data_IF_713133926520
#
_entry.id   IF_713133926520
#
_cell.length_a   1.000
_cell.length_b   1.000
_cell.length_c   1.000
_cell.angle_alpha   90.00
_cell.angle_beta   90.00
_cell.angle_gamma   90.00
#
_symmetry.space_group_name_H-M   'P 1'
#
loop_
_entity.id
_entity.type
_entity.pdbx_description
1 polymer ?
#
# COMPACT_ATOMS: atom_id res chain seq x y z
N UNK A 1 29.69 9.22 -7.24
CA UNK A 1 28.95 8.58 -8.64
C UNK A 1 27.87 7.06 -7.86
N UNK A 2 28.89 6.06 -7.27
CA UNK A 2 28.69 4.82 -6.81
C UNK A 2 27.41 5.08 -6.09
N UNK A 3 27.29 5.95 -4.92
CA UNK A 3 26.69 6.21 -3.88
C UNK A 3 25.15 6.72 -4.48
N UNK A 4 25.24 7.41 -5.75
CA UNK A 4 24.13 8.04 -6.27
C UNK A 4 23.55 7.04 -6.60
N UNK A 5 24.24 5.99 -7.83
CA UNK A 5 23.46 4.69 -8.15
C UNK A 5 22.93 4.07 -6.85
N UNK A 6 23.87 3.97 -5.67
CA UNK A 6 23.07 2.95 -4.86
C UNK A 6 21.81 3.56 -4.22
N UNK A 7 21.71 4.97 -4.03
CA UNK A 7 20.35 5.85 -3.26
C UNK A 7 19.07 5.72 -4.31
N UNK A 8 19.63 5.33 -5.76
CA UNK A 8 18.40 5.82 -6.72
C UNK A 8 18.02 3.97 -6.68
N UNK A 9 18.90 3.05 -6.75
CA UNK A 9 18.57 1.30 -6.71
C UNK A 9 17.32 1.23 -5.25
N UNK A 10 18.09 1.73 -4.11
CA UNK A 10 16.98 1.76 -3.49
C UNK A 10 15.67 3.10 -3.31
N UNK A 11 16.00 3.24 -3.36
CA UNK A 11 14.60 4.04 -3.68
C UNK A 11 13.67 3.66 -4.44
N UNK A 12 14.23 3.25 -5.92
CA UNK A 12 13.55 2.25 -6.50
C UNK A 12 13.12 0.53 -6.10
N UNK A 13 13.84 0.45 -5.28
CA UNK A 13 13.09 -1.03 -4.70
C UNK A 13 11.99 -0.66 -3.82
N UNK A 14 12.44 0.35 -3.00
CA UNK A 14 11.50 0.97 -1.88
C UNK A 14 10.01 1.12 -2.92
N UNK A 15 10.10 1.44 -3.61
CA UNK A 15 9.18 2.25 -4.28
C UNK A 15 8.17 1.12 -4.96
N UNK A 16 8.95 -0.18 -5.99
CA UNK A 16 8.58 -1.08 -6.36
C UNK A 16 8.14 -1.94 -5.35
N UNK A 17 8.75 -2.17 -3.87
CA UNK A 17 8.03 -3.11 -2.97
C UNK A 17 7.02 -1.89 -2.45
N UNK A 18 6.20 -1.12 -2.33
CA UNK A 18 5.18 -0.54 -1.86
C UNK A 18 3.92 -0.97 -2.98
N UNK A 19 4.27 -1.09 -4.07
CA UNK A 19 3.53 -1.15 -5.08
C UNK A 19 3.21 -2.63 -5.35
N UNK A 20 4.10 -3.50 -4.90
CA UNK A 20 3.47 -5.07 -5.04
C UNK A 20 2.93 -5.19 -3.39
N UNK A 21 3.24 -4.73 -2.27
CA UNK A 21 2.21 -4.90 -1.19
C UNK A 21 0.92 -3.22 -0.83
N UNK A 22 0.50 -2.96 -1.92
CA UNK A 22 -0.08 -2.06 -1.77
C UNK A 22 -1.93 -3.00 -1.43
N UNK A 23 -2.14 -4.08 -2.48
CA UNK A 23 -3.11 -5.20 -2.28
C UNK A 23 -3.54 -5.66 -0.92
N UNK A 24 -1.65 -5.75 -0.17
CA UNK A 24 -2.26 -6.50 1.09
C UNK A 24 -2.18 -5.26 1.81
N UNK A 25 -1.64 -4.35 1.84
CA UNK A 25 -1.84 -2.96 2.96
C UNK A 25 -4.06 -2.68 2.78
N UNK A 26 -4.33 -2.86 1.57
CA UNK A 26 -5.90 -2.74 1.47
C UNK A 26 -6.31 -3.07 2.86
N UNK A 27 -5.74 -4.75 2.55
CA UNK A 27 -6.27 -6.12 3.27
C UNK A 27 -6.44 -5.68 4.75
N UNK A 28 -4.90 -5.36 4.76
CA UNK A 28 -4.33 -4.87 6.47
C UNK A 28 -4.86 -3.99 6.90
N UNK A 29 -5.77 -3.12 5.82
CA UNK A 29 -6.55 -1.89 6.65
C UNK A 29 -7.90 -2.17 6.81
N UNK A 30 -8.42 -2.74 5.82
CA UNK A 30 -9.50 -3.29 6.12
C UNK A 30 -9.94 -4.05 7.47
N UNK A 31 -8.72 -4.96 7.86
CA UNK A 31 -8.60 -5.82 9.17
C UNK A 31 -8.26 -4.80 10.59
N UNK A 32 -7.87 -4.06 10.22
CA UNK A 32 -7.85 -2.61 11.11
C UNK A 32 -9.22 -1.89 11.75
N UNK A 33 -9.45 -1.52 10.55
CA UNK A 33 -11.12 -0.85 10.97
C UNK A 33 -12.42 -2.28 11.56
N UNK A 34 -12.03 -3.32 10.73
CA UNK A 34 -12.86 -4.51 11.86
C UNK A 34 -12.06 -4.35 13.17
N UNK A 35 -11.08 -4.49 13.73
CA UNK A 35 -10.74 -4.50 15.00
C UNK A 35 -11.01 -3.37 15.56
N UNK A 36 -11.20 -2.01 14.87
CA UNK A 36 -11.41 -0.54 15.61
C UNK A 36 -12.83 -0.98 16.00
N UNK A 37 -13.57 -1.23 15.32
CA UNK A 37 -15.09 -1.40 15.33
C UNK A 37 -15.58 -2.28 16.43
N UNK A 38 -14.87 -3.19 16.99
CA UNK A 38 -14.81 -4.29 17.67
C UNK A 38 -14.68 -3.87 18.71
N UNK A 39 -13.20 -2.81 19.26
CA UNK A 39 -12.60 -2.15 20.24
C UNK A 39 -14.15 -1.51 20.62
N UNK A 40 -14.58 -0.72 19.63
CA UNK A 40 -15.25 0.87 20.16
C UNK A 40 -16.86 0.18 20.59
N UNK A 41 -17.05 -0.91 20.39
CA UNK A 41 -18.67 -2.15 20.41
C UNK A 41 -17.69 -2.37 21.98
N UNK A 42 -16.69 -2.90 22.31
CA UNK A 42 -16.14 -3.77 23.53
C UNK A 42 -16.35 -2.51 24.58
N UNK A 43 -15.76 -0.92 24.20
CA UNK A 43 -15.47 0.14 24.92
C UNK A 43 -17.01 0.64 25.19
N UNK A 44 -18.15 0.56 24.67
CA UNK A 44 -19.74 0.95 24.31
C UNK A 44 -20.27 -0.28 25.17
N UNK A 45 -20.32 -1.22 25.11
CA UNK A 45 -20.66 -2.55 26.39
C UNK A 45 -19.85 -2.02 27.58
N UNK A 46 -18.80 -1.89 27.98
CA UNK A 46 -18.18 -1.74 29.43
C UNK A 46 -18.54 -0.59 29.81
N UNK A 47 -18.76 0.53 28.90
CA UNK A 47 -19.62 1.91 29.68
C UNK A 47 -20.75 1.37 30.27
N UNK A 48 -21.58 0.19 30.45
CA UNK A 48 -22.47 0.09 31.08
C UNK A 48 -22.10 -0.30 32.56
N UNK A 49 -20.84 -0.16 33.07
CA UNK A 49 -20.55 -0.54 34.01
C UNK A 49 -19.21 0.91 34.33
N UNK A 50 -19.75 1.46 35.55
CA UNK A 50 -19.55 2.81 35.15
C UNK A 50 -17.75 2.87 36.39
N UNK A 51 -17.39 1.79 36.86
CA UNK A 51 -16.83 1.73 37.79
C UNK A 51 -15.17 1.28 36.86
N UNK A 52 -15.60 1.04 35.36
CA UNK A 52 -14.38 0.90 34.84
C UNK A 52 -13.46 1.65 33.57
N UNK A 53 -13.66 3.13 34.68
CA UNK A 53 -12.82 4.67 34.31
C UNK A 53 -11.53 4.03 34.11
N UNK A 54 -10.63 3.25 35.27
CA UNK A 54 -9.52 3.67 35.38
C UNK A 54 -9.08 2.82 34.08
N UNK A 55 -9.91 1.45 33.64
CA UNK A 55 -9.14 0.89 32.92
C UNK A 55 -9.68 1.40 31.24
N UNK A 56 -10.46 2.78 31.17
CA UNK A 56 -10.88 3.23 30.02
C UNK A 56 -9.52 3.36 29.57
N UNK A 57 -8.39 4.21 30.09
CA UNK A 57 -7.24 4.90 29.70
C UNK A 57 -6.45 4.12 28.98
N UNK A 58 -6.06 2.46 29.44
CA UNK A 58 -5.47 1.52 28.50
C UNK A 58 -6.27 1.31 27.42
N UNK A 59 -7.63 0.86 27.27
CA UNK A 59 -8.66 0.90 26.16
C UNK A 59 -8.46 1.71 25.42
N UNK A 60 -8.58 3.29 25.50
CA UNK A 60 -8.23 4.48 24.70
C UNK A 60 -7.11 3.97 23.96
N UNK A 61 -6.30 3.63 24.94
CA UNK A 61 -4.75 4.21 23.87
C UNK A 61 -4.75 3.03 23.04
N UNK A 62 -5.49 1.64 23.45
CA UNK A 62 -5.27 1.14 22.78
C UNK A 62 -6.01 1.38 20.90
N UNK A 63 -7.48 1.65 21.63
CA UNK A 63 -7.59 2.06 20.03
C UNK A 63 -7.47 3.50 19.76
N UNK A 64 -6.65 3.99 20.20
CA UNK A 64 -5.77 4.95 19.25
C UNK A 64 -4.69 4.76 19.15
N UNK A 65 -4.16 3.80 19.34
CA UNK A 65 -2.74 2.96 18.34
C UNK A 65 -3.57 2.51 17.32
N UNK A 66 -4.76 2.09 17.22
CA UNK A 66 -5.34 1.29 15.92
C UNK A 66 -5.71 2.02 15.16
N UNK A 67 -6.46 3.23 15.92
CA UNK A 67 -6.82 4.47 14.75
C UNK A 67 -5.31 5.55 14.36
N UNK A 68 -4.27 5.43 14.75
CA UNK A 68 -3.12 5.49 14.39
C UNK A 68 -2.90 4.88 13.01
N UNK A 69 -2.31 3.42 13.00
CA UNK A 69 -2.46 2.39 12.13
C UNK A 69 -3.14 2.77 11.18
N UNK A 70 -4.45 2.91 11.31
CA UNK A 70 -5.95 2.87 10.14
C UNK A 70 -5.03 4.57 9.47
N UNK A 71 -4.89 5.44 10.18
CA UNK A 71 -4.26 6.91 9.00
C UNK A 71 -3.18 6.41 8.45
N UNK A 72 -2.52 5.93 9.07
CA UNK A 72 -1.00 5.61 8.34
C UNK A 72 -1.12 4.85 7.49
N UNK A 73 -1.99 3.78 7.14
CA UNK A 73 -2.22 3.01 6.13
C UNK A 73 -2.83 3.57 4.88
N UNK A 74 -3.72 4.27 5.76
CA UNK A 74 -4.85 5.01 4.64
C UNK A 74 -3.60 6.17 3.61
N UNK A 75 -3.05 6.92 4.55
CA UNK A 75 -1.96 7.57 3.70
C UNK A 75 -1.22 7.18 2.71
N UNK A 76 -0.60 6.01 3.06
CA UNK A 76 -0.17 5.55 2.30
C UNK A 76 -0.57 4.80 0.94
N UNK A 77 -1.72 4.28 1.03
CA UNK A 77 -2.65 4.07 -0.21
C UNK A 77 -2.82 5.40 -1.01
N UNK A 78 -3.09 5.93 -0.03
CA UNK A 78 -3.95 7.30 -0.70
C UNK A 78 -2.32 7.96 -1.67
N UNK A 79 -1.36 8.01 -0.86
CA UNK A 79 0.11 8.30 -1.60
C UNK A 79 0.48 7.51 -2.71
N UNK A 80 -0.11 6.32 -3.47
CA UNK A 80 0.02 5.62 -4.01
C UNK A 80 -0.72 5.79 -5.22
N UNK A 81 -1.81 5.86 -4.47
CA UNK A 81 -3.09 5.87 -5.85
C UNK A 81 -2.92 7.51 -6.87
N UNK A 82 -2.66 8.08 -5.77
CA UNK A 82 -2.46 9.46 -6.63
C UNK A 82 -1.31 9.33 -7.06
N UNK A 83 0.33 9.02 -6.87
CA UNK A 83 0.65 8.86 -7.40
C UNK A 83 0.83 7.94 -9.37
N UNK A 84 -0.17 6.96 -8.93
CA UNK A 84 -1.03 6.44 -9.80
C UNK A 84 -1.72 7.36 -10.96
N UNK A 85 -2.27 8.13 -10.49
CA UNK A 85 -3.19 9.25 -11.38
C UNK A 85 -2.23 9.81 -12.54
N UNK A 86 -0.78 9.89 -12.39
CA UNK A 86 -0.07 10.83 -12.92
C UNK A 86 0.52 10.28 -14.42
N UNK A 87 0.00 8.44 -14.56
CA UNK A 87 0.66 7.65 -15.48
C UNK A 87 -0.67 7.85 -16.63
N UNK A 88 0.30 7.52 -17.51
CA UNK A 88 -0.92 7.12 -18.36
C UNK A 88 -1.86 6.02 -18.67
N UNK A 89 -2.42 5.63 -19.33
CA UNK A 89 -3.30 4.46 -19.21
C UNK A 89 -2.16 2.98 -19.69
N UNK A 90 -1.79 3.43 -20.37
CA UNK A 90 -1.29 1.92 -20.84
C UNK A 90 0.01 1.96 -19.65
N UNK A 91 0.51 2.69 -18.55
CA UNK A 91 1.27 2.50 -17.54
C UNK A 91 0.80 2.15 -16.54
N UNK A 92 -1.02 2.76 -16.17
CA UNK A 92 -1.66 2.35 -15.27
C UNK A 92 -2.15 0.73 -15.42
N UNK A 93 -1.96 0.85 -16.78
CA UNK A 93 -2.34 -0.90 -17.18
C UNK A 93 -1.36 -1.91 -16.58
N UNK A 94 -0.19 -1.33 -16.79
CA UNK A 94 1.24 -2.28 -16.57
C UNK A 94 1.33 -2.72 -15.20
N UNK A 95 1.12 -1.21 -14.43
CA UNK A 95 1.12 -1.52 -12.71
C UNK A 95 0.30 -2.58 -12.60
N UNK A 96 -1.04 -2.18 -12.66
CA UNK A 96 -2.83 -3.22 -12.30
C UNK A 96 -2.13 -4.74 -12.54
N UNK A 97 -1.72 -5.26 -13.88
CA UNK A 97 -1.40 -6.28 -14.39
C UNK A 97 -0.33 -7.30 -13.68
N UNK A 98 0.62 -6.52 -13.53
CA UNK A 98 2.06 -6.39 -12.94
C UNK A 98 2.29 -7.02 -11.29
N UNK A 99 1.66 -5.66 -10.52
CA UNK A 99 1.76 -5.73 -8.94
C UNK A 99 0.17 -5.62 -8.55
N UNK A 100 -0.77 -5.35 -9.17
CA UNK A 100 -2.01 -5.69 -8.19
C UNK A 100 -2.65 -6.62 -8.83
N UNK A 101 -2.49 -7.95 -9.26
CA UNK A 101 -3.10 -8.96 -10.02
C UNK A 101 -3.37 -9.75 -8.82
N UNK A 102 -2.87 -10.16 -7.59
CA UNK A 102 -3.53 -11.18 -6.67
C UNK A 102 -3.08 -12.47 -7.20
N UNK A 103 -2.18 -12.76 -7.71
CA UNK A 103 -0.92 -14.43 -7.74
C UNK A 103 -0.53 -14.26 -7.01
N UNK A 104 -0.21 -15.22 -6.41
CA UNK A 104 0.73 -16.47 -6.22
C UNK A 104 2.49 -15.31 -6.58
N UNK A 105 2.33 -15.68 -8.12
CA UNK A 105 3.34 -15.18 -8.45
C UNK A 105 3.61 -13.88 -9.25
N UNK A 106 3.75 -12.89 -9.19
CA UNK A 106 3.30 -11.46 -9.98
C UNK A 106 3.59 -12.13 -12.06
N UNK A 107 2.75 -11.88 -12.43
CA UNK A 107 3.36 -12.32 -13.62
C UNK A 107 4.79 -11.68 -14.26
N UNK A 108 5.05 -12.76 -15.62
CA UNK A 108 6.10 -12.57 -16.03
C UNK A 108 6.14 -11.34 -16.90
N UNK A 109 7.62 -10.88 -17.18
CA UNK A 109 7.58 -9.58 -18.58
C UNK A 109 7.26 -10.15 -19.60
N UNK A 110 6.75 -11.44 -20.36
CA UNK A 110 6.51 -11.69 -20.88
C UNK A 110 4.71 -11.81 -21.25
N UNK A 111 4.34 -12.05 -20.27
CA UNK A 111 3.17 -12.00 -19.90
C UNK A 111 2.60 -10.56 -20.05
N UNK A 112 3.32 -10.13 -19.03
CA UNK A 112 2.87 -8.31 -19.33
C UNK A 112 2.59 -7.72 -21.10
N UNK A 113 4.06 -8.49 -21.40
CA UNK A 113 4.19 -7.93 -22.74
C UNK A 113 2.72 -8.26 -23.32
N UNK A 114 2.30 -9.59 -23.12
CA UNK A 114 1.07 -10.27 -23.88
C UNK A 114 0.09 -9.31 -24.01
N UNK A 115 0.08 -9.25 -22.53
CA UNK A 115 -1.55 -7.74 -22.22
C UNK A 115 -1.29 -6.82 -22.46
N UNK A 116 -0.25 -6.11 -22.20
CA UNK A 116 -0.17 -4.34 -22.90
C UNK A 116 0.04 -4.26 -24.16
N UNK A 117 0.51 -5.77 -24.88
CA UNK A 117 1.00 -6.03 -26.84
C UNK A 117 2.25 -5.16 -26.80
N UNK A 118 3.34 -5.08 -25.90
CA UNK A 118 4.71 -4.64 -26.14
C UNK A 118 5.25 -6.00 -25.72
N UNK A 119 6.57 -5.38 -26.57
CA UNK A 119 7.92 -6.99 -26.19
C UNK A 119 8.19 -6.55 -24.34
N UNK A 120 8.77 -7.79 -23.83
CA UNK A 120 9.01 -7.79 -22.59
C UNK A 120 9.78 -6.35 -22.03
N UNK A 121 11.08 -6.36 -23.19
CA UNK A 121 12.42 -5.51 -23.26
C UNK A 121 11.67 -3.98 -23.16
N UNK A 122 10.63 -3.68 -23.89
CA UNK A 122 9.80 -2.67 -23.91
C UNK A 122 9.28 -2.26 -22.46
N UNK A 123 8.31 -3.67 -22.02
CA UNK A 123 7.15 -3.31 -20.72
C UNK A 123 8.16 -3.00 -19.65
N UNK A 124 9.81 -3.56 -19.48
CA UNK A 124 10.60 -3.48 -18.28
C UNK A 124 11.02 -2.08 -18.45
N UNK A 125 11.51 -1.41 -19.40
CA UNK A 125 11.72 0.26 -19.92
C UNK A 125 10.52 0.90 -19.43
N UNK A 126 9.21 0.78 -19.91
CA UNK A 126 7.98 1.05 -18.79
C UNK A 126 7.78 0.81 -17.52
N UNK A 127 8.30 -0.18 -16.93
CA UNK A 127 8.08 -0.03 -15.63
C UNK A 127 9.23 1.08 -15.05
N UNK A 128 10.62 0.60 -15.70
CA UNK A 128 11.51 1.56 -15.04
C UNK A 128 11.11 3.12 -15.20
N UNK A 129 10.95 3.79 -15.64
CA UNK A 129 10.31 4.96 -15.99
C UNK A 129 8.97 5.13 -15.35
N UNK A 130 8.40 4.53 -14.78
CA UNK A 130 7.14 4.54 -13.92
C UNK A 130 7.47 4.29 -12.83
N UNK A 131 8.42 3.77 -12.05
CA UNK A 131 8.99 3.50 -10.89
C UNK A 131 9.50 5.08 -10.82
N UNK A 132 10.54 5.34 -11.52
CA UNK A 132 11.55 6.71 -11.57
C UNK A 132 10.31 7.98 -11.39
N UNK A 133 9.36 7.99 -12.09
CA UNK A 133 8.20 8.94 -12.15
C UNK A 133 7.11 9.21 -10.84
N UNK A 134 6.98 7.82 -9.91
CA UNK A 134 6.32 7.63 -8.64
C UNK A 134 7.01 7.93 -7.30
N UNK A 135 8.46 7.24 -7.41
CA UNK A 135 9.25 6.98 -6.22
C UNK A 135 9.30 8.53 -5.53
N UNK A 136 9.53 9.56 -6.36
CA UNK A 136 9.88 10.80 -5.08
C UNK A 136 8.22 10.88 -4.25
N UNK A 137 7.18 10.40 -4.57
CA UNK A 137 6.07 10.53 -4.39
C UNK A 137 5.12 9.51 -3.38
N UNK A 138 5.68 8.36 -3.44
CA UNK A 138 5.85 7.52 -2.30
C UNK A 138 6.76 6.76 -1.35
#
# INVERSE_FOLDING_TARGET
MASKTIEKDKTFSDAEGKLYNYNSMKIELNSLKIDLEYLEIDYKGCKAISYADERTGQTNNISNTVENEVLAKERQIIEIENALELLKEEEKRLVSFRYFSNRKKAPSWLDVGEEIGYSDKKCRIMRNDIINKIKSLI
#
